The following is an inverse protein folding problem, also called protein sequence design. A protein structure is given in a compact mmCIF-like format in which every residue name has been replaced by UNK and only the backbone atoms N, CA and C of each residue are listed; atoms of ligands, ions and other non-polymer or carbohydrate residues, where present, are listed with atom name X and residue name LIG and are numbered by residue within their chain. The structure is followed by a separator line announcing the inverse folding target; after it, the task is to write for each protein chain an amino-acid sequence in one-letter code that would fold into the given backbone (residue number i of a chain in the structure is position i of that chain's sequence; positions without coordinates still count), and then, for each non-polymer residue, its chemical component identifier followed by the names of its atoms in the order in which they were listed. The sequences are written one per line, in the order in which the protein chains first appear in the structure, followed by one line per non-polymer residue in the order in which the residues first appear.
data_IF_890666053450
#
_entry.id   IF_890666053450
#
_cell.length_a   1.000
_cell.length_b   1.000
_cell.length_c   1.000
_cell.angle_alpha   90.00
_cell.angle_beta   90.00
_cell.angle_gamma   90.00
#
_symmetry.space_group_name_H-M   'P 1'
#
loop_
_entity.id
_entity.type
_entity.pdbx_description
1 polymer ?
#
# COMPACT_ATOMS: atom_id res chain seq x y z
N UNK A 1 -4.23 0.63 -33.72
CA UNK A 1 -5.09 -0.04 -32.69
C UNK A 1 -4.51 -0.46 -31.63
N UNK A 2 -4.70 0.07 -30.52
CA UNK A 2 -4.58 -0.27 -29.00
C UNK A 2 -5.64 -1.45 -29.23
N UNK A 3 -5.86 -2.70 -28.43
CA UNK A 3 -6.69 -3.75 -28.69
C UNK A 3 -7.39 -3.43 -26.94
N UNK A 4 -8.17 -3.51 -26.44
CA UNK A 4 -8.90 -4.08 -25.16
C UNK A 4 -7.77 -4.57 -23.91
N UNK A 5 -7.30 -5.41 -24.66
CA UNK A 5 -5.86 -6.13 -23.99
C UNK A 5 -5.07 -5.37 -23.54
N UNK A 6 -4.58 -4.29 -24.65
CA UNK A 6 -3.06 -3.45 -24.68
C UNK A 6 -3.61 -2.37 -23.70
N UNK A 7 -4.65 -2.25 -23.51
CA UNK A 7 -5.12 -1.06 -22.87
C UNK A 7 -5.24 -1.59 -20.92
N UNK A 8 -5.72 -2.82 -21.14
CA UNK A 8 -5.14 -3.58 -19.69
C UNK A 8 -4.12 -3.54 -19.07
N UNK A 9 -3.57 -4.15 -20.12
CA UNK A 9 -1.77 -4.41 -19.74
C UNK A 9 -1.26 -3.02 -19.04
N UNK A 10 -1.41 -1.71 -19.89
CA UNK A 10 -0.74 -0.32 -19.58
C UNK A 10 -1.37 0.00 -18.59
N UNK A 11 -2.49 -0.17 -17.99
CA UNK A 11 -3.20 0.29 -16.95
C UNK A 11 -2.78 -0.84 -15.66
N UNK A 12 -2.25 -1.76 -16.01
CA UNK A 12 -1.58 -3.09 -14.96
C UNK A 12 -0.18 -2.12 -14.63
N UNK A 13 0.46 -2.11 -15.68
CA UNK A 13 1.78 -1.41 -15.50
C UNK A 13 2.01 0.00 -14.81
N UNK A 14 0.72 0.52 -14.71
CA UNK A 14 0.65 1.70 -14.31
C UNK A 14 0.56 1.80 -12.61
N UNK A 15 -0.58 0.88 -12.71
CA UNK A 15 -0.87 0.23 -10.80
C UNK A 15 0.29 -0.33 -10.15
N UNK A 16 1.34 -0.84 -11.00
CA UNK A 16 2.20 -1.19 -10.68
C UNK A 16 3.56 -0.01 -10.01
N UNK A 17 3.80 0.73 -11.43
CA UNK A 17 4.53 1.36 -10.65
C UNK A 17 4.25 2.70 -9.58
N UNK A 18 2.39 2.78 -9.38
CA UNK A 18 2.09 3.61 -8.24
C UNK A 18 2.55 2.73 -7.27
N UNK A 19 2.18 1.61 -7.38
CA UNK A 19 2.88 0.80 -5.24
C UNK A 19 4.08 0.65 -5.27
N UNK A 20 4.75 0.35 -6.38
CA UNK A 20 6.38 0.84 -6.04
C UNK A 20 6.77 2.08 -5.80
N UNK A 21 6.12 3.12 -6.06
CA UNK A 21 6.39 4.62 -5.89
C UNK A 21 6.11 4.59 -4.20
N UNK A 22 4.64 4.45 -3.90
CA UNK A 22 4.07 4.52 -2.92
C UNK A 22 5.40 3.62 -1.49
N UNK A 23 5.34 2.13 -2.18
CA UNK A 23 6.57 1.68 -0.75
C UNK A 23 8.07 2.26 -1.03
N UNK A 24 8.47 3.58 -1.63
CA UNK A 24 9.12 4.13 -1.27
C UNK A 24 9.21 5.51 -0.60
N UNK A 25 7.94 5.49 -0.12
CA UNK A 25 7.79 6.93 0.55
C UNK A 25 7.80 6.84 2.08
N UNK A 26 8.18 7.38 2.95
CA UNK A 26 8.22 7.35 4.28
C UNK A 26 6.99 7.80 4.87
N UNK A 27 6.57 7.03 5.89
CA UNK A 27 5.16 6.88 7.02
C UNK A 27 4.95 8.29 7.10
N UNK A 28 5.53 9.41 6.91
CA UNK A 28 4.79 10.67 7.15
C UNK A 28 4.13 11.32 6.12
N UNK A 29 5.02 11.25 4.74
CA UNK A 29 4.63 11.07 3.00
C UNK A 29 3.39 10.55 3.05
N UNK A 30 3.20 9.06 3.11
CA UNK A 30 1.80 8.28 3.15
C UNK A 30 1.06 9.03 3.83
N UNK A 31 0.97 9.37 5.46
CA UNK A 31 -0.42 10.02 5.96
C UNK A 31 -0.26 11.37 5.78
N UNK A 32 0.44 12.26 5.38
CA UNK A 32 0.13 13.53 4.32
C UNK A 32 -0.14 13.61 3.15
N UNK A 33 -0.14 12.24 2.40
CA UNK A 33 -1.12 11.91 1.59
C UNK A 33 -2.08 11.80 1.45
N UNK A 34 -2.09 10.67 2.69
CA UNK A 34 -3.70 10.27 2.75
C UNK A 34 -4.80 11.42 3.15
N UNK A 35 -4.17 12.48 3.54
CA UNK A 35 -5.01 13.30 4.66
C UNK A 35 -5.70 14.24 3.15
N UNK A 36 -5.20 14.56 2.07
CA UNK A 36 -5.10 15.45 1.44
C UNK A 36 -6.62 14.22 -0.14
N UNK A 37 -6.22 12.63 0.03
CA UNK A 37 -6.73 12.32 -0.69
C UNK A 37 -8.53 12.22 -0.39
N UNK A 38 -9.10 12.23 -1.13
CA UNK A 38 -10.81 12.09 -1.29
C UNK A 38 -11.19 11.88 -0.19
N UNK A 39 -11.93 11.48 0.47
CA UNK A 39 -12.59 10.22 1.71
C UNK A 39 -13.95 9.63 0.95
N UNK A 40 -14.50 10.49 0.01
CA UNK A 40 -15.44 9.57 -0.98
C UNK A 40 -14.96 9.89 -2.16
N UNK A 41 -14.64 8.66 -3.39
CA UNK A 41 -14.39 8.64 -4.37
C UNK A 41 -15.42 7.66 -5.39
N UNK A 42 -15.61 8.26 -6.98
CA UNK A 42 -16.64 7.44 -7.39
C UNK A 42 -15.81 6.50 -7.74
N UNK A 43 -16.82 4.96 -7.73
CA UNK A 43 -16.56 3.52 -7.80
C UNK A 43 -15.53 3.36 -9.08
N UNK A 44 -14.66 2.94 -9.15
CA UNK A 44 -13.60 2.32 -10.55
C UNK A 44 -13.04 3.63 -10.96
N UNK A 45 -12.71 5.18 -9.84
CA UNK A 45 -11.93 5.98 -10.63
C UNK A 45 -10.55 6.23 -9.98
N UNK A 46 -10.00 6.47 -10.32
CA UNK A 46 -8.38 6.28 -10.19
C UNK A 46 -7.78 7.13 -8.62
N UNK A 47 -8.63 8.02 -8.51
CA UNK A 47 -8.21 8.19 -6.57
C UNK A 47 -9.39 6.76 -5.96
N UNK A 48 -9.99 6.72 -6.49
CA UNK A 48 -10.14 4.98 -5.62
C UNK A 48 -9.51 4.07 -5.61
N UNK A 49 -8.57 3.86 -6.23
CA UNK A 49 -7.56 2.77 -6.72
C UNK A 49 -6.24 3.28 -5.78
N UNK A 50 -6.05 4.50 -6.04
CA UNK A 50 -4.64 5.32 -5.18
C UNK A 50 -5.15 4.92 -4.09
N UNK A 51 -6.54 5.43 -3.52
CA UNK A 51 -6.68 5.62 -1.94
C UNK A 51 -6.46 4.23 -1.61
N UNK A 52 -6.86 3.05 -2.23
CA UNK A 52 -6.85 1.71 -2.35
C UNK A 52 -5.46 0.86 -1.98
N UNK A 53 -4.68 1.86 -2.93
CA UNK A 53 -2.78 1.22 -2.98
C UNK A 53 -2.28 1.70 -1.56
N UNK A 54 -2.34 3.02 -1.22
CA UNK A 54 -2.30 4.10 -0.40
C UNK A 54 -2.52 3.13 1.39
N UNK A 55 -3.89 2.76 1.46
CA UNK A 55 -4.18 2.58 2.49
C UNK A 55 -3.94 0.71 2.86
N UNK A 56 -3.28 -0.15 0.93
CA UNK A 56 -2.59 -0.77 1.68
C UNK A 56 -1.12 -0.96 1.95
N UNK A 57 -0.55 0.26 1.63
CA UNK A 57 0.92 -0.05 2.02
C UNK A 57 1.03 0.25 3.35
N UNK A 58 0.35 1.51 3.99
CA UNK A 58 0.09 1.50 5.19
C UNK A 58 0.09 0.59 6.40
N UNK A 59 -1.02 -0.76 5.66
CA UNK A 59 -1.23 -1.36 6.63
C UNK A 59 -0.29 -2.73 6.71
N UNK A 60 0.37 -2.33 5.25
CA UNK A 60 1.82 -3.55 5.33
C UNK A 60 2.81 -3.52 6.26
N UNK A 61 3.00 -1.83 6.38
CA UNK A 61 3.82 -1.38 7.44
C UNK A 61 3.54 -2.01 9.23
N UNK A 62 2.27 -1.49 9.58
CA UNK A 62 1.48 -1.89 10.33
C UNK A 62 1.84 -3.48 11.22
N UNK A 63 1.54 -4.19 9.45
CA UNK A 63 1.97 -5.18 10.03
C UNK A 63 3.14 -6.00 10.59
N UNK A 64 4.08 -5.72 9.44
CA UNK A 64 5.76 -5.18 10.03
C UNK A 64 5.51 -5.25 11.87
N UNK A 65 4.88 -4.64 12.76
CA UNK A 65 4.98 -4.02 13.70
C UNK A 65 4.68 -4.81 14.85
N UNK A 66 3.52 -5.78 14.58
CA UNK A 66 2.59 -6.05 15.10
C UNK A 66 3.26 -7.76 15.71
N UNK A 67 4.34 -8.32 15.23
CA UNK A 67 4.82 -9.43 15.35
C UNK A 67 5.12 -9.35 16.59
N UNK A 68 4.65 -9.83 17.85
CA UNK A 68 5.40 -9.75 19.04
C UNK A 68 6.76 -10.91 19.39
N UNK A 69 7.31 -10.58 19.42
CA UNK A 69 8.76 -11.73 19.73
C UNK A 69 8.21 -12.44 20.48
N UNK A 70 8.23 -13.81 19.94
CA UNK A 70 8.01 -15.14 20.74
C UNK A 70 9.30 -15.46 22.11
N UNK A 71 8.88 -15.23 23.18
CA UNK A 71 9.97 -15.57 24.24
C UNK A 71 10.62 -16.39 24.34
N UNK A 72 11.51 -15.85 23.79
CA UNK A 72 12.95 -17.23 23.77
C UNK A 72 12.79 -17.71 25.28
N UNK A 73 12.84 -19.44 25.15
CA UNK A 73 12.74 -20.08 26.54
C UNK A 73 13.72 -19.93 27.11
N UNK A 74 13.57 -19.04 28.52
CA UNK A 74 14.64 -18.85 29.35
C UNK A 74 15.38 -20.05 30.14
N UNK A 75 16.05 -19.80 29.99
CA UNK A 75 17.48 -20.70 30.75
C UNK A 75 17.13 -21.07 31.42
N UNK A 76 16.12 -21.41 32.28
CA UNK A 76 16.41 -21.55 33.78
C UNK A 76 17.96 -21.69 34.81
N UNK A 77 18.04 -20.70 35.24
CA UNK A 77 19.27 -20.46 35.72
C UNK A 77 19.21 -21.12 37.15
N UNK A 78 20.09 -22.57 37.04
CA UNK A 78 20.31 -23.26 38.32
C UNK A 78 20.91 -22.10 39.75
#
# INVERSE_FOLDING_TARGET
MQTAAGLLAALGDTIDAIKAHLATMDEDKLEALLAVMPSKSIAGSAEMVMLIHLYREIQTRQRGSNVLPFPLPGRRAR
#
